data_IF_859940480488
#
_entry.id   IF_859940480488
#
_cell.length_a   1.000
_cell.length_b   1.000
_cell.length_c   1.000
_cell.angle_alpha   90.00
_cell.angle_beta   90.00
_cell.angle_gamma   90.00
#
_symmetry.space_group_name_H-M   'P 1'
#
loop_
_entity.id
_entity.type
_entity.pdbx_description
1 polymer ?
#
# COMPACT_ATOMS: atom_id res chain seq x y z
N UNK A 1 -5.76 -0.75 32.08
CA UNK A 1 -5.07 -1.01 30.79
C UNK A 1 -5.31 -0.22 29.57
N UNK A 2 -5.06 1.14 29.58
CA UNK A 2 -5.26 2.37 29.15
C UNK A 2 -5.08 1.81 27.21
N UNK A 3 -6.26 2.57 26.31
CA UNK A 3 -5.95 2.80 25.24
C UNK A 3 -4.93 2.87 24.01
N UNK A 4 -3.77 3.00 25.08
CA UNK A 4 -2.69 2.87 24.34
C UNK A 4 -1.27 2.24 24.00
N UNK A 5 -2.20 1.09 24.29
CA UNK A 5 -1.27 -0.15 24.25
C UNK A 5 -1.79 -0.93 22.70
N UNK A 6 -3.09 -0.87 22.46
CA UNK A 6 -3.82 -1.12 21.61
C UNK A 6 -3.30 -0.70 20.10
N UNK A 7 -3.45 0.75 20.50
CA UNK A 7 -2.56 2.13 19.58
C UNK A 7 -1.32 1.30 18.70
N UNK A 8 -0.41 0.62 19.58
CA UNK A 8 0.71 0.04 19.28
C UNK A 8 1.62 -1.00 18.69
N UNK A 9 0.23 -1.88 18.15
CA UNK A 9 -0.10 -3.21 17.43
C UNK A 9 0.02 -3.00 16.44
N UNK A 10 -1.34 -2.22 16.03
CA UNK A 10 -2.06 -1.34 14.69
C UNK A 10 -1.35 -0.56 14.26
N UNK A 11 0.47 -0.88 13.98
CA UNK A 11 0.80 0.84 13.38
C UNK A 11 0.83 0.71 11.80
N UNK A 12 -0.21 0.56 11.36
CA UNK A 12 0.16 -0.10 9.68
C UNK A 12 -0.70 -0.23 8.91
N UNK A 13 -2.35 -0.62 9.83
CA UNK A 13 -3.14 -1.69 9.46
C UNK A 13 -4.05 -0.57 8.56
N UNK A 14 -4.43 0.83 8.45
CA UNK A 14 -5.08 1.63 8.26
C UNK A 14 -5.79 1.78 6.44
N UNK A 15 -4.72 1.09 5.22
CA UNK A 15 -5.00 1.25 4.22
C UNK A 15 -5.89 -0.44 3.98
N UNK A 16 -4.92 -1.28 4.96
CA UNK A 16 -5.85 -2.41 4.81
C UNK A 16 -7.60 -2.29 5.40
N UNK A 17 -7.72 -1.57 6.63
CA UNK A 17 -8.83 -1.72 7.00
C UNK A 17 -9.99 -1.05 5.73
N UNK A 18 -9.47 -0.02 5.12
CA UNK A 18 -9.78 1.09 4.14
C UNK A 18 -11.10 0.05 3.20
N UNK A 19 -9.51 -0.68 2.62
CA UNK A 19 -9.75 -1.21 1.48
C UNK A 19 -10.63 -2.70 1.97
N UNK A 20 -10.53 -2.69 2.90
CA UNK A 20 -12.12 -3.89 2.96
C UNK A 20 -13.39 -3.46 3.68
N UNK A 21 -13.15 -2.57 4.15
CA UNK A 21 -14.56 -1.31 4.51
C UNK A 21 -15.35 -1.06 3.19
N UNK A 22 -14.13 -0.96 2.01
CA UNK A 22 -14.99 -0.55 0.69
C UNK A 22 -14.98 -1.73 -0.23
N UNK A 23 -14.60 -2.85 0.21
CA UNK A 23 -15.25 -3.92 -0.57
C UNK A 23 -16.25 -4.46 0.21
N UNK A 24 -16.49 -4.75 1.46
CA UNK A 24 -17.66 -5.06 2.28
C UNK A 24 -19.09 -4.01 1.85
N UNK A 25 -18.84 -3.12 1.68
CA UNK A 25 -19.93 -2.26 0.80
C UNK A 25 -19.83 -1.85 -0.30
N UNK A 26 -19.39 -2.66 -1.26
CA UNK A 26 -19.47 -3.02 -2.53
C UNK A 26 -18.99 -1.82 -3.58
N UNK A 27 -18.24 -0.62 -2.57
CA UNK A 27 -17.89 0.19 -3.21
C UNK A 27 -16.26 -0.15 -4.42
N UNK A 28 -15.49 -0.96 -4.17
CA UNK A 28 -14.35 -1.39 -5.09
C UNK A 28 -15.69 -3.10 -5.28
N UNK A 29 -15.66 -3.50 -6.28
CA UNK A 29 -15.99 -4.10 -7.13
C UNK A 29 -15.17 -5.49 -7.69
N UNK A 30 -14.37 -6.18 -6.59
CA UNK A 30 -13.62 -7.09 -6.38
C UNK A 30 -13.52 -8.14 -5.67
N UNK A 31 -12.75 -9.38 -6.14
CA UNK A 31 -12.80 -10.49 -4.76
C UNK A 31 -11.41 -10.76 -4.31
N UNK A 32 -11.09 -10.41 -2.74
CA UNK A 32 -10.12 -10.59 -2.42
C UNK A 32 -10.27 -12.37 -1.76
N UNK A 33 -9.24 -12.64 -2.56
CA UNK A 33 -9.50 -14.21 -2.17
C UNK A 33 -8.39 -15.01 -1.17
N UNK A 34 -7.45 -13.85 -0.31
CA UNK A 34 -6.74 -13.81 0.44
C UNK A 34 -6.00 -12.23 1.16
N UNK A 35 -5.35 -12.55 2.03
CA UNK A 35 -4.28 -11.73 3.01
C UNK A 35 -3.03 -12.09 3.15
N UNK A 36 -1.85 -11.39 2.66
CA UNK A 36 -0.68 -12.72 3.10
C UNK A 36 0.18 -11.11 3.74
N UNK A 37 0.87 -11.23 5.48
CA UNK A 37 1.37 -10.76 5.38
C UNK A 37 2.80 -11.16 6.34
N UNK A 38 3.77 -10.65 6.52
CA UNK A 38 4.79 -10.64 7.16
C UNK A 38 4.98 -10.80 9.15
N UNK A 39 3.77 -10.09 9.62
CA UNK A 39 3.43 -10.02 10.90
C UNK A 39 1.67 -10.79 10.98
N UNK A 40 1.50 -11.54 12.14
CA UNK A 40 0.31 -12.02 12.62
C UNK A 40 -0.56 -10.89 12.87
N UNK A 41 0.14 -9.78 12.81
CA UNK A 41 -0.90 -8.82 13.64
C UNK A 41 -2.36 -8.31 12.96
N UNK A 42 -2.21 -8.73 11.90
CA UNK A 42 -3.55 -7.99 10.94
C UNK A 42 -4.23 -9.88 10.78
N UNK A 43 -3.99 -11.05 11.13
CA UNK A 43 -4.54 -12.17 11.00
C UNK A 43 -6.34 -11.30 11.88
N UNK A 44 -6.56 -10.75 13.08
CA UNK A 44 -7.86 -11.17 13.36
C UNK A 44 -8.72 -9.91 12.68
N UNK A 45 -7.79 -8.89 11.69
CA UNK A 45 -8.78 -7.86 10.91
C UNK A 45 -9.27 -9.02 9.64
N UNK A 46 -8.40 -9.80 9.02
CA UNK A 46 -8.89 -10.79 8.21
C UNK A 46 -9.77 -11.81 8.25
N UNK A 47 -10.15 -12.26 9.61
CA UNK A 47 -10.78 -12.90 10.09
C UNK A 47 -12.29 -12.18 10.42
N UNK A 48 -12.05 -11.14 10.78
CA UNK A 48 -12.99 -10.19 10.50
C UNK A 48 -14.46 -9.94 9.51
N UNK A 49 -13.57 -10.43 8.55
CA UNK A 49 -14.02 -10.16 7.13
C UNK A 49 -14.28 -11.43 6.53
N UNK A 50 -13.91 -12.54 7.11
CA UNK A 50 -13.84 -14.04 6.77
C UNK A 50 -13.45 -14.09 5.38
N UNK A 51 -12.01 -13.73 5.10
CA UNK A 51 -10.83 -13.46 4.54
C UNK A 51 -9.60 -14.86 5.04
N UNK A 52 -9.11 -15.62 4.14
CA UNK A 52 -8.35 -16.62 4.79
C UNK A 52 -6.72 -15.48 4.54
N UNK A 53 -6.06 -15.77 5.86
CA UNK A 53 -4.99 -15.24 5.98
C UNK A 53 -3.49 -16.05 6.23
N UNK A 54 -2.69 -15.64 5.43
CA UNK A 54 -1.31 -16.11 5.21
C UNK A 54 -0.24 -15.52 5.97
N UNK A 55 0.29 -16.29 7.06
CA UNK A 55 1.75 -15.40 7.70
C UNK A 55 2.86 -16.06 7.01
N UNK A 56 3.36 -15.42 6.13
CA UNK A 56 4.55 -15.78 5.68
C UNK A 56 5.79 -14.56 6.00
N UNK A 57 6.20 -15.50 7.10
CA UNK A 57 7.63 -14.52 7.77
C UNK A 57 9.10 -14.36 6.70
N UNK A 58 9.19 -13.19 6.79
CA UNK A 58 10.69 -13.22 5.76
C UNK A 58 11.86 -12.57 6.86
N UNK A 59 12.80 -13.59 6.45
CA UNK A 59 14.07 -13.48 7.34
C UNK A 59 15.18 -13.53 5.93
N UNK A 60 16.54 -13.13 6.09
CA UNK A 60 17.62 -12.96 4.98
C UNK A 60 17.73 -14.17 4.67
N UNK A 61 17.58 -15.17 5.93
CA UNK A 61 17.50 -16.69 5.22
C UNK A 61 16.69 -17.36 4.44
N UNK A 62 15.61 -16.68 5.03
CA UNK A 62 14.27 -17.50 4.28
C UNK A 62 13.50 -16.93 2.71
N UNK A 63 14.11 -15.67 2.88
CA UNK A 63 13.66 -14.79 1.61
C UNK A 63 13.62 -15.33 0.31
N UNK A 64 14.47 -16.20 -0.20
CA UNK A 64 13.69 -17.17 -1.53
C UNK A 64 12.35 -18.44 -1.01
N UNK A 65 12.76 -18.87 0.30
CA UNK A 65 11.20 -19.41 0.20
C UNK A 65 9.85 -18.64 0.58
N UNK A 66 10.02 -17.32 1.25
CA UNK A 66 9.22 -16.51 1.38
C UNK A 66 8.25 -16.64 -0.66
N UNK A 67 9.64 -16.10 -0.88
CA UNK A 67 8.86 -15.84 -2.57
C UNK A 67 8.04 -16.59 -3.30
N UNK A 68 8.90 -18.07 -2.81
CA UNK A 68 8.25 -19.14 -3.63
C UNK A 68 6.99 -19.55 -3.33
N UNK A 69 6.49 -19.31 -1.67
CA UNK A 69 5.36 -19.46 -0.91
C UNK A 69 4.26 -18.34 -1.90
N UNK A 70 4.76 -17.03 -1.77
CA UNK A 70 4.14 -15.98 -2.41
C UNK A 70 3.35 -16.24 -3.83
N UNK A 71 4.36 -16.89 -4.67
CA UNK A 71 4.33 -17.34 -6.08
C UNK A 71 3.29 -18.32 -6.09
N UNK A 72 3.13 -19.74 -5.46
CA UNK A 72 2.31 -20.32 -5.40
C UNK A 72 0.95 -20.21 -4.93
N UNK A 73 0.81 -19.19 -4.03
CA UNK A 73 -0.49 -18.61 -3.54
C UNK A 73 -1.15 -17.73 -4.07
N UNK A 74 -0.61 -16.89 -5.33
CA UNK A 74 -0.51 -16.04 -6.22
C UNK A 74 -1.52 -16.87 -7.50
N UNK A 75 -0.45 -18.09 -7.67
CA UNK A 75 -1.24 -19.31 -8.90
C UNK A 75 -2.27 -19.87 -8.65
N UNK A 76 -2.01 -20.28 -7.16
CA UNK A 76 -3.37 -21.38 -6.58
C UNK A 76 -5.03 -20.36 -6.77
N UNK A 77 -4.53 -19.46 -6.60
CA UNK A 77 -5.84 -18.28 -6.16
C UNK A 77 -6.22 -17.42 -7.67
N UNK A 78 -5.07 -17.55 -8.77
CA UNK A 78 -5.55 -16.80 -10.21
C UNK A 78 -6.08 -15.42 -9.56
N UNK A 79 -4.32 -15.06 -9.10
CA UNK A 79 -4.99 -13.08 -8.44
C UNK A 79 -4.58 -12.39 -9.79
N UNK A 80 -5.50 -11.71 -10.51
CA UNK A 80 -5.46 -10.81 -11.44
C UNK A 80 -4.04 -9.31 -10.99
N UNK A 81 -4.38 -8.95 -10.07
CA UNK A 81 -3.79 -8.00 -9.86
C UNK A 81 -3.44 -7.88 -8.28
N UNK A 82 -1.80 -7.10 -7.84
CA UNK A 82 -1.81 -7.30 -6.33
C UNK A 82 -1.58 -5.95 -5.39
N UNK A 83 -2.34 -5.60 -4.44
CA UNK A 83 -2.08 -4.61 -4.05
C UNK A 83 -1.04 -4.48 -2.34
N UNK A 84 -0.02 -3.54 -2.48
CA UNK A 84 0.80 -3.61 -1.35
C UNK A 84 0.65 -2.31 -0.25
N UNK A 85 -0.19 -2.73 0.49
CA UNK A 85 -0.83 -2.19 1.57
C UNK A 85 0.54 -1.95 2.75
N UNK A 86 1.36 -0.76 2.12
CA UNK A 86 2.68 -0.25 3.76
C UNK A 86 3.65 -1.84 3.59
N UNK A 87 3.88 -2.48 2.39
CA UNK A 87 4.83 -3.36 2.22
C UNK A 87 6.06 -2.64 2.09
N UNK A 88 6.67 -2.94 2.67
CA UNK A 88 8.16 -2.37 3.46
C UNK A 88 9.31 -3.12 2.69
N UNK A 89 9.22 -3.85 1.95
CA UNK A 89 9.90 -5.27 1.33
C UNK A 89 9.95 -4.60 -0.39
N UNK A 90 11.29 -5.21 -0.56
CA UNK A 90 11.22 -5.20 -2.25
C UNK A 90 11.11 -6.78 -3.12
N UNK A 91 9.98 -6.29 -3.92
CA UNK A 91 8.89 -7.13 -4.21
C UNK A 91 10.34 -8.28 -5.54
N UNK A 92 9.72 -9.31 -5.29
CA UNK A 92 10.70 -10.14 -6.12
C UNK A 92 10.50 -10.01 -7.72
N UNK A 93 12.09 -10.10 -8.53
CA UNK A 93 11.68 -9.55 -9.74
C UNK A 93 10.84 -10.45 -10.81
N UNK A 94 10.83 -12.17 -10.44
CA UNK A 94 9.60 -12.84 -10.77
C UNK A 94 8.32 -12.95 -10.86
N UNK A 95 8.11 -11.94 -9.36
CA UNK A 95 6.51 -11.69 -9.59
C UNK A 95 6.24 -10.59 -10.27
N UNK A 96 7.22 -8.94 -10.13
CA UNK A 96 6.80 -8.28 -11.31
C UNK A 96 6.80 -8.39 -12.37
N UNK A 97 7.66 -9.45 -13.01
CA UNK A 97 7.83 -9.82 -14.34
C UNK A 97 6.66 -10.39 -15.16
N UNK A 98 5.69 -11.44 -13.48
CA UNK A 98 4.48 -12.28 -14.38
C UNK A 98 3.16 -11.25 -14.22
N UNK A 99 3.37 -9.82 -12.81
CA UNK A 99 2.39 -8.86 -13.36
C UNK A 99 2.60 -7.71 -13.86
N UNK A 100 2.86 -7.37 -14.82
CA UNK A 100 3.58 -6.03 -15.37
C UNK A 100 2.19 -5.10 -15.63
N UNK A 101 2.31 -4.53 -14.50
CA UNK A 101 1.50 -3.15 -14.51
C UNK A 101 0.17 -3.41 -13.65
N UNK A 102 0.42 -4.60 -12.73
CA UNK A 102 -0.95 -5.00 -12.10
C UNK A 102 -0.56 -5.35 -10.51
N UNK A 103 0.63 -4.59 -10.48
CA UNK A 103 1.30 -4.59 -8.74
C UNK A 103 1.22 -2.92 -8.47
N UNK A 104 -0.32 -2.52 -7.62
CA UNK A 104 -0.46 -1.33 -6.97
C UNK A 104 0.37 -0.99 -5.77
N UNK A 105 1.20 -0.46 -5.45
CA UNK A 105 1.45 0.16 -4.04
C UNK A 105 1.38 1.59 -4.05
N UNK A 106 1.23 1.99 -2.14
CA UNK A 106 1.32 3.09 -2.11
C UNK A 106 2.46 3.20 -1.60
N UNK A 107 2.95 4.51 -1.50
CA UNK A 107 3.87 5.54 -1.22
C UNK A 107 3.52 6.34 0.24
N UNK A 108 4.44 6.68 1.19
CA UNK A 108 3.48 7.94 2.14
C UNK A 108 4.67 9.08 1.71
N UNK A 109 4.62 9.29 0.59
CA UNK A 109 5.62 10.60 0.27
C UNK A 109 4.43 11.36 -1.32
N UNK A 110 4.77 12.49 -1.37
CA UNK A 110 4.58 13.25 -2.76
C UNK A 110 5.46 12.80 -3.73
N UNK A 111 5.89 11.54 -4.18
CA UNK A 111 6.97 10.95 -5.35
C UNK A 111 7.23 12.26 -6.41
N UNK A 112 8.54 12.75 -6.53
CA UNK A 112 9.66 12.22 -6.29
C UNK A 112 10.14 12.71 -4.71
N UNK A 113 9.77 13.40 -4.76
CA UNK A 113 9.95 14.09 -2.45
C UNK A 113 9.98 13.19 -1.57
N UNK A 114 11.12 13.28 -0.68
CA UNK A 114 11.39 12.59 0.72
C UNK A 114 11.24 10.86 0.47
N UNK A 115 11.85 10.39 -0.43
CA UNK A 115 11.79 9.30 -0.73
C UNK A 115 12.87 8.66 0.53
N UNK A 116 12.20 7.13 1.19
CA UNK A 116 12.56 6.72 2.22
C UNK A 116 11.73 6.38 3.15
N UNK A 117 12.31 6.02 4.38
CA UNK A 117 11.42 5.06 5.47
C UNK A 117 10.72 6.31 6.69
N UNK A 118 10.89 7.36 6.74
CA UNK A 118 10.67 8.08 7.64
C UNK A 118 9.99 9.72 6.86
N UNK A 119 9.64 10.10 6.05
CA UNK A 119 8.92 11.05 4.96
C UNK A 119 8.28 12.19 5.96
N UNK A 120 7.28 11.42 6.78
CA UNK A 120 7.03 12.58 7.53
C UNK A 120 8.01 13.27 8.61
N UNK A 121 8.81 12.57 9.52
CA UNK A 121 9.41 13.44 10.10
C UNK A 121 10.85 13.83 9.26
N UNK A 122 10.95 13.82 7.99
CA UNK A 122 11.84 14.40 7.06
C UNK A 122 11.42 15.62 6.46
N UNK A 123 9.87 15.51 6.11
CA UNK A 123 8.94 16.96 5.92
C UNK A 123 8.98 17.94 7.21
N UNK A 124 8.58 17.20 8.38
CA UNK A 124 8.52 18.10 9.94
C UNK A 124 10.08 18.80 10.04
N UNK A 125 10.69 18.05 9.54
CA UNK A 125 12.05 18.91 10.01
C UNK A 125 12.26 19.80 9.00
N UNK A 126 12.17 19.52 7.64
CA UNK A 126 12.28 20.87 6.88
C UNK A 126 11.72 21.97 6.28
N UNK A 127 10.50 21.26 7.68
CA UNK A 127 9.45 22.65 7.48
C UNK A 127 8.47 22.91 6.60
N UNK A 128 8.05 21.69 6.04
CA UNK A 128 7.51 21.92 4.63
C UNK A 128 5.88 22.35 4.94
N UNK A 129 5.12 22.85 3.70
CA UNK A 129 3.86 23.62 3.77
C UNK A 129 2.83 22.52 3.61
N UNK A 130 3.31 21.33 3.15
CA UNK A 130 2.25 19.96 2.49
C UNK A 130 3.04 19.14 2.50
N UNK A 131 1.96 17.60 2.64
CA UNK A 131 2.57 16.64 2.36
C UNK A 131 1.58 15.73 1.79
N UNK A 132 2.33 14.81 1.24
CA UNK A 132 1.52 13.83 0.22
C UNK A 132 1.56 12.06 0.40
N UNK A 133 0.95 11.75 -0.17
CA UNK A 133 1.14 10.26 -1.02
C UNK A 133 0.49 9.71 -2.01
N UNK A 134 1.36 8.74 -3.18
CA UNK A 134 1.67 8.55 -3.98
C UNK A 134 1.07 7.39 -4.58
N UNK A 135 0.06 6.75 -4.85
CA UNK A 135 0.17 5.03 -5.43
C UNK A 135 0.58 5.26 -6.58
N UNK A 136 1.35 4.08 -7.58
CA UNK A 136 2.17 3.62 -8.31
C UNK A 136 2.25 2.26 -8.78
N UNK A 137 2.32 1.84 -10.18
CA UNK A 137 2.92 0.99 -10.34
C UNK A 137 3.80 0.48 -10.02
N UNK A 138 4.49 -0.61 -9.67
CA UNK A 138 5.61 -1.55 -8.93
C UNK A 138 6.09 -1.96 -10.42
N UNK A 139 7.53 -1.32 -10.56
CA UNK A 139 9.00 -1.87 -11.22
C UNK A 139 10.27 -2.38 -10.73
N UNK A 140 10.70 -2.63 -11.10
CA UNK A 140 11.84 -3.39 -10.71
C UNK A 140 13.19 -2.10 -10.46
N UNK A 141 12.58 -0.97 -10.17
CA UNK A 141 13.56 0.11 -9.88
C UNK A 141 12.45 -0.10 -8.54
N UNK A 142 13.02 0.69 -7.68
CA UNK A 142 12.42 0.93 -6.68
C UNK A 142 11.39 2.25 -6.52
N UNK A 143 9.87 2.29 -5.90
CA UNK A 143 9.29 3.79 -6.36
C UNK A 143 9.26 4.72 -7.32
N UNK A 144 9.63 4.04 -8.48
CA UNK A 144 10.00 4.43 -9.54
C UNK A 144 9.58 4.34 -10.89
N UNK A 145 8.00 3.62 -10.25
CA UNK A 145 7.54 2.98 -11.59
C UNK A 145 5.77 4.38 -12.13
N UNK A 146 5.08 3.98 -12.74
CA UNK A 146 4.13 4.66 -13.07
C UNK A 146 3.24 5.04 -12.27
N UNK A 147 3.29 6.60 -11.94
CA UNK A 147 2.09 7.03 -10.91
C UNK A 147 0.82 7.07 -11.21
N UNK A 148 0.02 6.38 -10.18
CA UNK A 148 -1.71 6.26 -11.05
C UNK A 148 -2.54 7.54 -10.38
N UNK A 149 -1.90 7.40 -9.01
CA UNK A 149 -2.81 8.81 -8.35
C UNK A 149 -1.98 8.91 -7.09
N UNK A 150 -2.13 10.45 -6.81
CA UNK A 150 -1.23 10.92 -6.24
C UNK A 150 -2.22 12.19 -5.56
N UNK A 151 -1.80 12.56 -4.33
CA UNK A 151 -3.19 13.46 -3.54
C UNK A 151 -1.64 14.34 -2.61
N UNK A 152 -2.24 15.75 -2.37
CA UNK A 152 -2.05 16.40 -0.76
C UNK A 152 -2.33 17.22 0.12
N UNK A 153 -1.62 17.55 1.07
CA UNK A 153 -2.51 17.98 2.16
C UNK A 153 -1.65 18.96 3.21
N UNK A 154 -2.36 19.80 2.96
CA UNK A 154 -1.64 21.77 4.02
C UNK A 154 -1.39 21.30 5.29
N UNK A 155 -0.17 21.46 5.56
CA UNK A 155 0.19 21.40 7.04
C UNK A 155 0.82 22.73 7.38
N UNK A 156 1.34 23.21 8.81
CA UNK A 156 1.15 24.50 9.36
C UNK A 156 2.70 23.65 10.28
N UNK A 157 3.05 24.80 10.86
CA UNK A 157 4.44 25.26 11.90
C UNK A 157 3.40 24.41 13.08
N UNK A 158 2.33 25.18 13.33
CA UNK A 158 1.08 24.66 14.46
C UNK A 158 1.15 22.86 14.59
N UNK A 159 1.29 21.86 13.68
CA UNK A 159 0.86 20.54 13.38
C UNK A 159 2.59 20.08 13.99
N UNK A 160 2.09 18.91 15.22
CA UNK A 160 2.96 18.00 15.59
C UNK A 160 3.72 16.70 13.87
N UNK A 161 4.51 16.07 14.76
CA UNK A 161 4.75 14.68 13.83
C UNK A 161 3.36 14.00 13.80
N UNK A 162 2.97 13.89 15.30
CA UNK A 162 1.72 13.08 15.41
C UNK A 162 0.61 13.33 14.25
N UNK A 163 0.11 14.88 14.15
CA UNK A 163 -0.75 15.25 13.43
C UNK A 163 -0.12 15.37 11.64
N UNK A 164 0.82 15.37 11.44
CA UNK A 164 1.25 14.71 10.14
C UNK A 164 1.18 13.76 9.61
N UNK A 165 1.92 12.46 10.75
CA UNK A 165 1.48 10.93 10.33
C UNK A 165 -0.04 10.98 9.99
N UNK A 166 -1.10 11.23 11.19
CA UNK A 166 -2.49 11.15 10.76
C UNK A 166 -3.17 11.68 9.81
N UNK A 167 -2.62 13.16 9.40
CA UNK A 167 -3.18 13.31 8.25
C UNK A 167 -2.42 12.19 6.77
N UNK A 168 -0.92 12.16 6.95
CA UNK A 168 -0.81 11.16 5.96
C UNK A 168 -1.17 9.73 5.73
N UNK A 169 -1.70 9.29 6.94
CA UNK A 169 -2.65 8.04 6.84
C UNK A 169 -4.50 8.50 6.15
N UNK A 170 -4.12 9.01 6.65
CA UNK A 170 -5.75 9.31 5.86
C UNK A 170 -5.41 10.07 4.15
N UNK A 171 -4.36 10.66 3.61
CA UNK A 171 -4.31 10.69 2.54
C UNK A 171 -4.01 9.20 2.17
N UNK A 172 -3.32 8.74 2.52
CA UNK A 172 -2.23 7.28 2.25
C UNK A 172 -4.18 6.26 1.73
N UNK A 173 -4.98 6.07 2.30
CA UNK A 173 -5.91 5.69 2.43
C UNK A 173 -6.88 5.90 1.04
N UNK A 174 -6.80 7.08 1.09
CA UNK A 174 -7.64 7.98 -0.24
C UNK A 174 -7.12 7.68 -1.46
N UNK A 175 -6.14 7.71 -1.25
CA UNK A 175 -5.04 8.07 -2.79
C UNK A 175 -4.79 6.25 -3.51
N UNK A 176 -4.15 5.79 -2.57
CA UNK A 176 -4.58 4.04 -2.83
C UNK A 176 -5.92 3.30 -3.10
N UNK A 177 -7.06 3.73 -2.19
CA UNK A 177 -8.25 3.71 -3.01
C UNK A 177 -8.73 3.75 -4.37
N UNK A 178 -8.68 5.08 -4.88
CA UNK A 178 -8.69 5.86 -6.02
C UNK A 178 -7.89 4.78 -7.06
N UNK A 179 -6.32 4.95 -6.52
CA UNK A 179 -5.99 4.07 -7.44
C UNK A 179 -5.91 3.05 -8.12
N UNK A 180 -6.36 2.10 -6.96
CA UNK A 180 -7.27 1.04 -6.97
C UNK A 180 -8.91 0.82 -7.63
N UNK A 181 -9.27 1.52 -7.89
CA UNK A 181 -10.73 1.88 -8.14
C UNK A 181 -9.90 2.33 -9.98
N UNK A 182 -9.31 3.18 -10.25
CA UNK A 182 -8.91 3.46 -11.79
C UNK A 182 -7.92 2.08 -12.47
N UNK A 183 -7.77 1.38 -11.57
CA UNK A 183 -7.23 0.05 -12.20
C UNK A 183 -8.39 -0.86 -12.46
N UNK A 184 -9.15 -1.02 -11.29
CA UNK A 184 -10.12 -2.10 -11.55
C UNK A 184 -11.52 -1.47 -12.85
N UNK A 185 -11.58 -0.44 -13.06
CA UNK A 185 -12.55 0.36 -14.01
C UNK A 185 -12.13 0.06 -15.41
N UNK A 186 -10.33 0.12 -15.42
CA UNK A 186 -9.46 0.02 -16.91
C UNK A 186 -9.41 1.09 -17.55
N UNK A 187 -9.52 2.65 -16.61
CA UNK A 187 -9.09 3.74 -16.37
C UNK A 187 -7.40 4.27 -16.82
N UNK A 188 -6.98 3.10 -16.72
CA UNK A 188 -5.37 3.43 -16.81
C UNK A 188 -4.63 3.32 -17.85
N UNK A 189 -4.08 3.87 -18.63
CA UNK A 189 -3.03 3.45 -19.68
C UNK A 189 -2.03 3.86 -19.61
N UNK A 190 -0.92 2.84 -19.69
CA UNK A 190 0.57 3.34 -19.20
C UNK A 190 1.35 3.34 -20.56
N UNK A 191 2.02 4.23 -20.57
CA UNK A 191 3.21 4.10 -21.58
C UNK A 191 4.20 4.76 -21.18
N UNK A 192 5.80 4.04 -21.80
CA UNK A 192 6.71 4.85 -20.75
C UNK A 192 6.74 4.58 -19.78
N UNK A 193 6.91 5.28 -19.07
CA UNK A 193 6.68 5.26 -17.14
C UNK A 193 6.09 6.32 -16.65
N UNK A 194 4.75 6.41 -17.48
CA UNK A 194 3.90 7.42 -17.51
C UNK A 194 2.48 6.79 -17.64
N UNK A 195 1.29 7.21 -16.62
CA UNK A 195 -0.16 6.83 -16.81
C UNK A 195 -0.99 7.87 -17.35
N UNK A 196 -1.91 7.30 -18.26
CA UNK A 196 -2.88 8.62 -18.97
C UNK A 196 -4.62 8.52 -17.65
N UNK A 197 -4.70 8.61 -16.88
CA UNK A 197 -6.02 7.95 -16.10
C UNK A 197 -7.42 8.87 -16.48
N UNK A 198 -8.14 8.21 -17.24
CA UNK A 198 -9.67 8.64 -17.84
C UNK A 198 -10.46 8.69 -16.89
N UNK A 199 -11.22 10.27 -16.82
CA UNK A 199 -12.07 10.48 -16.07
C UNK A 199 -13.34 9.90 -16.57
#
# INVERSE_FOLDING_TARGET
RGLGDVYKRLKYDHCLYDILGRFKSGELKVEIPFIVSNHKDLEPIADSFGIPFFHVPISKSKHNQAQLKHLKLLNKYNVDFIVLARYMQIMPKNIIAAYPFKIINIHHSFLPAFIGAKPYHSAFKRGVKIIGATSHYVTTELDAGPIIEQNVVRVSHAHSIKNLIAKGRDLEKIVLATAIKHHIDQKVLVYSNKTVVFS
#
